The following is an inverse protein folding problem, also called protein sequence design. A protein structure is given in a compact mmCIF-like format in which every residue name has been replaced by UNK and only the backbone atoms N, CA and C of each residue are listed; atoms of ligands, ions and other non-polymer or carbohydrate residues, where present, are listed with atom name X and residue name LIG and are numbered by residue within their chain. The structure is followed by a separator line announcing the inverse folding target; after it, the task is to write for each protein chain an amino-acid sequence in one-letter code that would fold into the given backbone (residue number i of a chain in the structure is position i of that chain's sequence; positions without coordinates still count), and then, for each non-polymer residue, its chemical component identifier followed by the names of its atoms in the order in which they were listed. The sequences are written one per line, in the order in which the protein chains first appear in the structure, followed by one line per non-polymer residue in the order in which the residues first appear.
data_IF_776169583081
#
_entry.id   IF_776169583081
#
_cell.length_a   1.000
_cell.length_b   1.000
_cell.length_c   1.000
_cell.angle_alpha   90.00
_cell.angle_beta   90.00
_cell.angle_gamma   90.00
#
_symmetry.space_group_name_H-M   'P 1'
#
loop_
_entity.id
_entity.type
_entity.pdbx_description
1 polymer ?
#
# COMPACT_ATOMS: atom_id res chain seq x y z
N UNK A 1 -20.88 -29.80 -34.82
CA UNK A 1 -21.34 -29.60 -33.18
C UNK A 1 -19.71 -29.64 -32.64
N UNK A 2 -18.73 -30.60 -32.92
CA UNK A 2 -17.41 -30.40 -31.94
C UNK A 2 -16.89 -28.76 -32.18
N UNK A 3 -16.61 -28.16 -33.66
CA UNK A 3 -15.97 -27.20 -33.41
C UNK A 3 -16.80 -25.87 -32.75
N UNK A 4 -18.24 -26.08 -33.10
CA UNK A 4 -18.54 -25.21 -32.32
C UNK A 4 -18.34 -25.18 -30.64
N UNK A 5 -18.52 -26.10 -30.22
CA UNK A 5 -17.78 -26.41 -28.28
C UNK A 5 -16.80 -25.98 -27.99
N UNK A 6 -15.68 -26.06 -28.69
CA UNK A 6 -14.33 -25.97 -29.01
C UNK A 6 -14.84 -24.52 -28.71
N UNK A 7 -15.09 -23.64 -29.71
CA UNK A 7 -15.39 -22.37 -29.80
C UNK A 7 -15.91 -21.50 -28.19
N UNK A 8 -16.76 -22.21 -27.72
CA UNK A 8 -17.42 -21.62 -26.59
C UNK A 8 -16.67 -22.41 -25.59
N UNK A 9 -15.86 -23.00 -25.23
CA UNK A 9 -14.96 -23.27 -24.32
C UNK A 9 -13.68 -22.09 -24.01
N UNK A 10 -12.67 -22.05 -25.40
CA UNK A 10 -12.19 -21.02 -25.46
C UNK A 10 -13.04 -19.75 -24.66
N UNK A 11 -14.20 -19.30 -25.09
CA UNK A 11 -14.35 -17.80 -25.21
C UNK A 11 -15.03 -18.18 -23.08
N UNK A 12 -15.29 -18.76 -22.48
CA UNK A 12 -15.55 -19.31 -21.35
C UNK A 12 -13.80 -18.92 -20.48
N UNK A 13 -13.12 -19.50 -20.69
CA UNK A 13 -11.66 -19.60 -20.40
C UNK A 13 -10.83 -18.08 -20.39
N UNK A 14 -11.26 -17.33 -21.19
CA UNK A 14 -10.91 -15.64 -21.61
C UNK A 14 -11.49 -14.79 -20.82
N UNK A 15 -12.68 -15.39 -20.48
CA UNK A 15 -13.65 -14.67 -19.16
C UNK A 15 -12.93 -14.73 -17.51
N UNK A 16 -12.38 -15.71 -17.68
CA UNK A 16 -11.91 -15.99 -15.77
C UNK A 16 -10.53 -15.31 -16.03
N UNK A 17 -9.61 -14.77 -17.22
CA UNK A 17 -8.51 -13.87 -16.61
C UNK A 17 -9.12 -12.20 -16.18
N UNK A 18 -10.02 -12.30 -15.65
CA UNK A 18 -10.62 -10.69 -14.69
C UNK A 18 -10.00 -10.22 -13.74
N UNK A 19 -8.70 -10.18 -13.54
CA UNK A 19 -8.17 -9.89 -12.26
C UNK A 19 -8.87 -8.99 -11.44
N UNK A 20 -9.00 -9.00 -10.36
CA UNK A 20 -9.71 -8.21 -9.56
C UNK A 20 -8.41 -7.07 -8.88
N UNK A 21 -8.80 -5.66 -9.70
CA UNK A 21 -8.03 -4.85 -9.36
C UNK A 21 -8.78 -3.93 -8.32
N UNK A 22 -7.91 -4.15 -7.41
CA UNK A 22 -8.10 -3.36 -5.75
C UNK A 22 -8.13 -1.91 -5.86
N UNK A 23 -9.56 -1.53 -5.81
CA UNK A 23 -9.24 0.36 -6.06
C UNK A 23 -8.65 0.86 -5.22
N UNK A 24 -7.97 0.22 -3.58
CA UNK A 24 -7.61 0.39 -2.36
C UNK A 24 -5.45 0.93 -3.42
N UNK A 25 -5.76 0.47 -4.67
CA UNK A 25 -3.94 0.48 -5.10
C UNK A 25 -3.66 1.23 -6.13
N UNK A 26 -2.76 2.26 -6.08
CA UNK A 26 -2.27 3.30 -6.54
C UNK A 26 -0.97 3.21 -7.21
N UNK A 27 -0.50 2.58 -8.30
CA UNK A 27 1.19 2.53 -9.11
C UNK A 27 1.67 3.80 -8.85
N UNK A 28 2.43 3.58 -8.21
CA UNK A 28 3.46 4.86 -8.63
C UNK A 28 3.84 4.76 -10.64
N UNK A 29 3.55 6.35 -10.54
CA UNK A 29 3.59 6.78 -11.84
C UNK A 29 2.34 6.72 -12.81
N UNK A 30 1.21 6.33 -11.99
CA UNK A 30 -0.11 6.49 -12.57
C UNK A 30 -0.36 7.73 -11.55
N UNK A 31 -1.39 8.38 -12.32
CA UNK A 31 -2.50 9.59 -12.06
C UNK A 31 -3.01 9.11 -10.89
N UNK A 32 -2.67 10.33 -9.80
CA UNK A 32 -3.06 9.68 -8.53
C UNK A 32 -4.76 9.58 -8.78
N UNK A 33 -5.46 8.70 -7.81
CA UNK A 33 -6.66 8.83 -8.52
C UNK A 33 -6.81 9.90 -7.36
N UNK A 34 -7.97 11.10 -8.04
CA UNK A 34 -8.69 12.14 -6.92
C UNK A 34 -9.12 11.49 -5.63
N UNK A 35 -8.16 12.39 -4.55
CA UNK A 35 -8.26 11.64 -3.10
C UNK A 35 -10.09 12.73 -3.45
N UNK A 36 -10.49 12.24 -2.62
CA UNK A 36 -11.96 12.75 -2.02
C UNK A 36 -11.21 13.39 -1.14
N UNK A 37 -11.78 15.00 -0.58
CA UNK A 37 -11.47 15.45 0.55
C UNK A 37 -11.45 14.52 1.89
N UNK A 38 -10.82 14.66 2.57
CA UNK A 38 -10.88 14.28 3.57
C UNK A 38 -12.01 14.66 4.79
N UNK A 39 -12.91 13.77 5.21
CA UNK A 39 -13.90 14.44 6.16
C UNK A 39 -13.14 15.14 7.41
N UNK A 40 -13.03 16.14 7.86
CA UNK A 40 -11.95 17.12 8.75
C UNK A 40 -11.98 16.44 9.75
N UNK A 41 -12.52 15.35 10.29
CA UNK A 41 -12.37 13.74 11.54
C UNK A 41 -11.53 12.81 10.83
N UNK A 42 -10.87 13.03 9.85
CA UNK A 42 -10.28 11.74 9.12
C UNK A 42 -9.04 12.52 9.21
N UNK A 43 -7.73 11.11 9.26
CA UNK A 43 -6.46 11.47 8.86
C UNK A 43 -6.28 10.48 7.81
N UNK A 44 -5.09 10.77 7.01
CA UNK A 44 -4.88 10.11 5.38
C UNK A 44 -3.59 9.16 5.80
N UNK A 45 -3.00 7.92 5.95
CA UNK A 45 -2.17 7.55 5.72
C UNK A 45 -1.75 6.58 4.86
N UNK A 46 -0.81 6.98 4.17
CA UNK A 46 0.00 6.46 2.68
C UNK A 46 1.16 5.50 2.79
N UNK A 47 0.44 4.58 2.81
CA UNK A 47 2.03 3.61 2.85
C UNK A 47 2.47 3.10 1.20
N UNK A 48 3.55 3.52 1.18
CA UNK A 48 4.51 3.57 -0.35
C UNK A 48 5.46 2.46 0.31
N UNK A 49 6.08 1.95 -1.03
CA UNK A 49 6.81 1.05 -1.15
C UNK A 49 7.23 1.38 -2.64
N UNK A 50 8.17 2.35 -2.81
CA UNK A 50 9.30 2.84 -3.95
C UNK A 50 10.02 2.15 -4.33
N UNK A 51 10.84 1.09 -3.71
CA UNK A 51 11.90 0.19 -3.97
C UNK A 51 11.54 -0.62 -5.04
N UNK A 52 11.97 -1.32 -5.84
CA UNK A 52 12.00 -2.86 -6.42
C UNK A 52 12.30 -3.78 -6.08
N UNK A 53 12.98 -3.43 -5.12
CA UNK A 53 13.65 -4.91 -3.80
C UNK A 53 12.46 -5.74 -3.53
N UNK A 54 12.88 -7.20 -3.87
CA UNK A 54 11.58 -7.70 -3.79
C UNK A 54 10.44 -7.95 -4.48
N UNK A 55 10.56 -7.39 -5.56
CA UNK A 55 9.27 -7.06 -6.46
C UNK A 55 8.22 -8.09 -6.44
N UNK A 56 8.55 -9.78 -6.75
CA UNK A 56 7.21 -10.50 -6.80
C UNK A 56 6.89 -10.52 -5.49
N UNK A 57 7.34 -9.70 -4.33
CA UNK A 57 6.71 -10.47 -2.81
C UNK A 57 5.71 -9.43 -2.86
N UNK A 58 4.24 -9.45 -2.55
CA UNK A 58 3.57 -8.46 -2.11
C UNK A 58 3.22 -8.48 -0.38
N UNK A 59 2.86 -7.51 0.15
CA UNK A 59 2.60 -6.86 1.38
C UNK A 59 1.05 -7.13 1.85
N UNK A 60 0.63 -6.88 2.80
CA UNK A 60 -0.93 -6.36 3.17
C UNK A 60 -0.65 -5.37 4.36
N UNK A 61 -1.46 -4.58 4.24
CA UNK A 61 -1.24 -3.65 5.62
C UNK A 61 -2.69 -3.71 6.04
N UNK A 62 -2.74 -3.37 7.37
CA UNK A 62 -3.78 -3.28 8.14
C UNK A 62 -4.15 -2.06 9.51
N UNK A 63 -5.06 -2.03 9.60
CA UNK A 63 -5.23 -1.04 10.86
C UNK A 63 -5.46 -1.94 12.06
N UNK A 64 -4.94 -2.17 12.97
CA UNK A 64 -5.61 -3.20 14.10
C UNK A 64 -5.70 -2.90 15.52
N UNK A 65 -6.44 -1.71 14.99
CA UNK A 65 -6.50 -0.93 16.51
C UNK A 65 -7.52 -1.04 17.36
N UNK A 66 -7.25 -1.14 18.70
CA UNK A 66 -8.39 -1.69 19.43
C UNK A 66 -9.04 -3.51 19.60
N UNK A 67 -8.24 -3.91 18.77
CA UNK A 67 -8.07 -5.16 18.55
C UNK A 67 -9.37 -5.43 17.12
N UNK A 68 -9.57 -4.57 16.09
CA UNK A 68 -10.41 -4.99 15.40
C UNK A 68 -9.10 -4.74 14.28
N UNK A 69 -9.80 -5.79 13.69
CA UNK A 69 -8.47 -5.84 12.16
C UNK A 69 -9.39 -5.42 10.98
N UNK A 70 -8.68 -4.23 10.31
CA UNK A 70 -9.43 -3.73 9.29
C UNK A 70 -8.27 -3.42 7.93
N UNK A 71 -8.62 -4.40 6.81
CA UNK A 71 -7.58 -4.36 6.00
C UNK A 71 -7.71 -2.88 5.40
N UNK A 72 -6.50 -2.63 4.85
CA UNK A 72 -5.97 -1.36 4.41
C UNK A 72 -5.75 -1.50 2.71
N UNK A 73 -4.87 -2.71 2.34
CA UNK A 73 -4.67 -3.31 1.22
C UNK A 73 -3.75 -3.82 1.19
N UNK A 74 -3.12 -3.89 -0.29
CA UNK A 74 -1.54 -4.80 -1.12
C UNK A 74 -0.72 -3.57 -1.24
N UNK A 75 0.35 -4.01 -0.57
CA UNK A 75 1.56 -3.20 -1.36
C UNK A 75 2.52 -3.51 -1.94
N UNK A 76 2.53 -3.35 -3.39
CA UNK A 76 3.58 -4.04 -4.28
C UNK A 76 4.86 -3.31 -4.20
N UNK A 77 5.90 -3.55 -5.11
CA UNK A 77 6.85 -2.64 -6.05
C UNK A 77 6.42 -1.40 -6.55
N UNK A 78 7.06 -0.84 -6.08
CA UNK A 78 6.43 0.76 -7.07
C UNK A 78 4.89 1.16 -6.58
N UNK A 79 4.08 0.83 -5.55
CA UNK A 79 3.24 1.10 -5.64
C UNK A 79 2.94 1.73 -4.35
N UNK A 80 1.71 2.12 -3.48
CA UNK A 80 1.20 2.82 -2.49
C UNK A 80 -0.32 2.36 -2.34
N UNK A 81 -0.69 2.30 -1.11
CA UNK A 81 -2.33 2.57 -0.42
C UNK A 81 -2.44 3.30 0.34
N UNK A 82 -3.65 3.52 0.00
CA UNK A 82 -3.81 5.17 1.41
C UNK A 82 -5.82 4.53 1.94
N UNK A 83 -5.55 4.77 3.22
CA UNK A 83 -6.13 4.44 4.56
C UNK A 83 -6.76 6.08 4.90
N UNK A 84 -8.20 6.26 4.67
CA UNK A 84 -8.72 6.96 5.31
C UNK A 84 -8.90 6.45 6.79
N UNK A 85 -8.70 7.32 8.10
CA UNK A 85 -8.52 6.56 9.54
C UNK A 85 -9.64 7.84 10.46
N UNK A 86 -9.98 7.64 11.12
CA UNK A 86 -10.44 8.74 12.23
C UNK A 86 -9.01 8.97 12.94
N UNK A 87 -9.13 10.51 13.17
CA UNK A 87 -7.88 10.51 13.70
C UNK A 87 -7.68 10.34 15.20
N UNK A 88 -6.69 10.05 16.03
CA UNK A 88 -6.40 9.63 16.98
C UNK A 88 -5.04 8.38 17.30
N UNK A 89 -4.84 8.17 18.01
CA UNK A 89 -4.13 6.35 18.07
C UNK A 89 -4.64 5.45 17.34
N UNK A 90 -3.86 4.77 16.45
CA UNK A 90 -3.75 3.73 15.48
C UNK A 90 -2.46 2.94 15.70
N UNK A 91 -2.66 1.83 15.26
CA UNK A 91 -2.09 0.13 15.58
C UNK A 91 -2.00 -0.06 14.14
N UNK A 92 -1.05 0.17 13.39
CA UNK A 92 -1.07 -0.51 11.85
C UNK A 92 0.07 -1.58 12.04
N UNK A 93 -0.51 -2.60 10.67
CA UNK A 93 0.47 -3.88 11.21
C UNK A 93 0.50 -4.01 9.43
N UNK A 94 2.07 -4.56 8.75
CA UNK A 94 2.30 -5.30 7.63
C UNK A 94 2.38 -6.72 8.18
N UNK A 95 2.23 -7.58 6.66
CA UNK A 95 2.56 -8.86 6.77
C UNK A 95 3.04 -9.51 5.43
N UNK A 96 4.05 -9.98 5.72
CA UNK A 96 5.10 -10.37 4.83
C UNK A 96 5.38 -12.00 5.12
N UNK A 97 6.43 -12.28 5.81
CA UNK A 97 7.20 -13.41 5.93
C UNK A 97 6.84 -13.68 7.55
N UNK A 98 6.78 -12.21 7.99
CA UNK A 98 6.75 -11.58 9.74
C UNK A 98 5.44 -10.72 9.74
N UNK A 99 4.97 -10.28 10.91
CA UNK A 99 4.34 -9.47 10.82
C UNK A 99 5.00 -7.66 11.45
N UNK A 100 5.37 -6.92 10.97
CA UNK A 100 5.86 -5.56 11.77
C UNK A 100 4.61 -4.38 11.71
N UNK A 101 4.81 -4.10 13.32
CA UNK A 101 3.92 -2.71 13.50
C UNK A 101 4.65 -1.61 13.87
N UNK A 102 3.37 -0.57 13.85
CA UNK A 102 3.53 0.85 13.93
C UNK A 102 2.45 1.40 14.74
N UNK A 103 2.69 2.23 15.82
CA UNK A 103 1.93 2.74 16.38
C UNK A 103 2.24 4.25 16.12
N UNK A 104 0.82 4.61 15.77
CA UNK A 104 0.69 6.24 15.71
C UNK A 104 -0.09 7.04 15.82
N UNK A 105 -0.01 8.29 16.41
CA UNK A 105 -1.12 9.44 16.49
C UNK A 105 -1.23 10.33 15.54
N UNK A 106 -2.15 10.19 15.22
CA UNK A 106 -3.03 10.97 13.95
C UNK A 106 -3.41 12.23 14.06
N UNK A 107 -3.37 13.14 13.53
CA UNK A 107 -4.17 14.53 13.64
C UNK A 107 -5.40 14.93 12.67
N UNK A 108 -6.36 15.15 12.87
CA UNK A 108 -7.40 14.99 11.94
C UNK A 108 -6.83 16.41 10.48
N UNK A 109 -7.12 15.72 9.64
CA UNK A 109 -7.20 16.64 8.00
C UNK A 109 -5.56 16.48 7.62
N UNK A 110 -4.91 15.68 8.35
CA UNK A 110 -3.35 15.49 7.79
C UNK A 110 -2.90 14.32 7.08
N UNK A 111 -2.14 14.57 6.35
CA UNK A 111 -1.58 13.05 5.06
C UNK A 111 -0.42 12.55 6.00
N UNK A 112 -0.41 11.29 6.37
CA UNK A 112 1.11 10.68 6.67
C UNK A 112 1.33 10.30 5.91
N UNK A 113 2.80 9.77 5.95
CA UNK A 113 3.22 9.13 4.80
C UNK A 113 4.34 7.41 5.35
N UNK A 114 4.23 6.58 5.36
CA UNK A 114 4.82 5.44 5.66
C UNK A 114 5.40 4.59 4.81
N UNK A 115 7.17 4.65 4.61
CA UNK A 115 7.60 3.38 3.87
C UNK A 115 7.67 1.91 4.50
N UNK A 116 6.79 1.27 3.67
CA UNK A 116 6.68 -0.11 3.29
C UNK A 116 8.13 -0.54 2.92
N UNK A 117 9.17 -0.87 3.73
CA UNK A 117 10.66 -1.22 3.84
C UNK A 117 10.75 -2.92 3.30
N UNK A 118 11.12 -3.65 2.45
CA UNK A 118 11.02 -4.73 2.17
C UNK A 118 12.74 -5.06 3.04
N UNK A 119 12.55 -6.16 3.58
CA UNK A 119 14.18 -6.50 4.23
C UNK A 119 14.75 -8.05 3.55
N UNK A 120 15.63 -8.46 4.18
CA UNK A 120 15.92 -9.48 3.61
C UNK A 120 15.28 -10.83 4.64
N UNK A 121 14.67 -11.77 4.15
CA UNK A 121 13.67 -13.27 4.94
C UNK A 121 14.74 -14.04 4.77
N UNK A 122 14.03 -15.18 5.06
CA UNK A 122 14.60 -16.81 5.05
C UNK A 122 13.70 -17.12 3.77
N UNK A 123 12.94 -17.30 4.12
CA UNK A 123 12.08 -18.03 2.87
C UNK A 123 11.38 -16.69 1.86
N UNK A 124 10.63 -15.50 2.08
CA UNK A 124 10.04 -14.27 1.41
C UNK A 124 10.68 -12.95 1.94
N UNK A 125 9.82 -12.13 1.64
CA UNK A 125 10.78 -10.47 1.92
C UNK A 125 9.99 -10.23 3.54
N UNK A 126 10.76 -9.70 4.11
CA UNK A 126 10.07 -9.29 5.47
C UNK A 126 10.11 -7.87 5.57
N UNK A 127 8.53 -7.42 5.85
CA UNK A 127 8.57 -5.54 5.77
C UNK A 127 8.57 -5.23 7.40
N UNK A 128 8.75 -3.84 7.15
CA UNK A 128 8.39 -2.70 8.42
C UNK A 128 8.08 -1.54 8.06
N UNK A 129 7.49 -1.20 9.21
CA UNK A 129 6.69 0.05 8.80
C UNK A 129 7.46 1.51 9.09
N UNK A 130 8.00 2.08 8.30
CA UNK A 130 8.87 3.48 9.05
C UNK A 130 8.27 4.47 8.62
N UNK A 131 7.88 5.44 9.36
CA UNK A 131 6.77 6.36 9.27
C UNK A 131 8.01 7.71 8.68
N UNK A 132 8.15 8.33 7.91
CA UNK A 132 8.51 9.76 7.51
C UNK A 132 8.62 10.52 8.17
N UNK A 133 9.24 11.23 8.40
CA UNK A 133 9.99 12.12 9.09
C UNK A 133 10.85 13.29 8.79
N UNK A 134 11.25 14.84 8.98
CA UNK A 134 12.39 15.23 8.47
C UNK A 134 13.44 15.25 9.09
N UNK A 135 13.65 13.87 9.11
CA UNK A 135 15.48 13.42 9.47
C UNK A 135 16.45 13.40 8.64
N UNK A 136 17.23 14.43 8.94
CA UNK A 136 18.32 14.37 8.10
C UNK A 136 19.24 13.23 7.68
N UNK A 137 19.66 13.04 6.45
CA UNK A 137 20.11 11.09 6.19
C UNK A 137 19.37 10.48 6.29
N UNK A 138 17.88 10.06 5.86
CA UNK A 138 17.22 9.55 5.99
C UNK A 138 16.58 9.42 4.40
N UNK A 139 16.96 7.91 3.77
CA UNK A 139 16.64 7.84 2.27
C UNK A 139 15.46 8.23 2.14
N UNK A 140 14.15 8.03 2.52
CA UNK A 140 13.00 8.87 2.10
C UNK A 140 12.54 9.47 3.47
N UNK A 141 12.60 10.92 3.76
CA UNK A 141 12.12 11.99 4.31
C UNK A 141 11.34 13.06 4.02
N UNK A 142 10.21 13.91 4.36
CA UNK A 142 9.22 14.76 3.92
C UNK A 142 9.94 15.42 2.82
N UNK A 143 11.52 15.95 3.26
CA UNK A 143 12.36 16.50 2.36
C UNK A 143 12.53 15.96 1.06
N UNK A 144 13.20 14.78 1.26
CA UNK A 144 14.48 13.88 0.65
C UNK A 144 13.82 14.45 -0.72
N UNK A 145 14.74 14.32 -2.02
CA UNK A 145 14.73 14.41 -3.26
C UNK A 145 13.90 12.98 -4.06
N UNK A 146 14.60 12.08 -3.36
CA UNK A 146 13.68 10.34 -2.92
C UNK A 146 11.97 10.67 -3.23
N UNK A 147 11.70 11.19 -2.05
CA UNK A 147 10.34 11.18 -1.69
C UNK A 147 9.95 12.05 -2.84
N UNK A 148 10.25 13.20 -3.10
CA UNK A 148 9.74 14.11 -4.27
C UNK A 148 9.15 13.62 -5.18
N UNK A 149 10.46 12.99 -6.15
CA UNK A 149 10.54 12.32 -6.94
C UNK A 149 9.41 11.48 -7.52
N UNK A 150 9.17 10.50 -5.69
CA UNK A 150 8.13 9.14 -5.72
C UNK A 150 6.52 10.42 -5.55
N UNK A 151 6.67 11.08 -5.14
CA UNK A 151 5.23 11.69 -4.97
C UNK A 151 4.76 12.26 -6.45
N UNK A 152 6.00 13.02 -7.22
CA UNK A 152 5.51 13.47 -8.59
C UNK A 152 5.10 12.43 -9.26
N UNK A 153 5.55 11.14 -9.29
CA UNK A 153 5.33 9.78 -10.23
C UNK A 153 4.32 9.21 -9.46
N UNK A 154 3.70 9.27 -8.34
CA UNK A 154 2.78 8.42 -7.78
C UNK A 154 1.28 9.17 -8.58
#
# INVERSE_FOLDING_TARGET
MIKMIRAWAVLALVLMLGGCQSSLMTKSGGKAATVAPAVVEEATVVFMRPSVMGGAIQSSVYDVTGGQTRFGGIVSSKTAVQMHVPAGEHLFMVVGENADFMNATLDPGKTYYVWVRPRMGVWKARFSLIPLHNDAGAKYNLQSKDFADWKRDS
#
